data_IF_317409107876
#
_entry.id   IF_317409107876
#
_cell.length_a   1.000
_cell.length_b   1.000
_cell.length_c   1.000
_cell.angle_alpha   90.00
_cell.angle_beta   90.00
_cell.angle_gamma   90.00
#
_symmetry.space_group_name_H-M   'P 1'
#
loop_
_entity.id
_entity.type
_entity.pdbx_description
1 polymer ?
#
# COMPACT_ATOMS: atom_id res chain seq x y z
N UNK A 1 -13.93 -15.13 6.73
CA UNK A 1 -12.32 -15.39 5.73
C UNK A 1 -12.86 -14.76 4.17
N UNK A 2 -14.02 -15.04 3.77
CA UNK A 2 -14.20 -14.74 2.55
C UNK A 2 -14.34 -12.88 2.33
N UNK A 3 -14.64 -12.18 3.12
CA UNK A 3 -14.77 -10.56 2.84
C UNK A 3 -13.35 -10.02 3.11
N UNK A 4 -12.34 -10.32 4.12
CA UNK A 4 -11.09 -9.86 4.11
C UNK A 4 -10.38 -10.35 2.84
N UNK A 5 -10.26 -11.21 2.22
CA UNK A 5 -8.96 -11.49 1.35
C UNK A 5 -10.47 -11.03 -0.27
N UNK A 6 -11.16 -10.56 -0.08
CA UNK A 6 -11.93 -9.44 -0.79
C UNK A 6 -11.78 -8.06 -0.52
N UNK A 7 -11.62 -7.59 0.27
CA UNK A 7 -11.05 -6.60 0.77
C UNK A 7 -9.83 -5.70 0.34
N UNK A 8 -8.78 -7.23 0.44
CA UNK A 8 -7.63 -7.33 -0.14
C UNK A 8 -7.21 -7.47 -1.38
N UNK A 9 -8.15 -7.80 -2.41
CA UNK A 9 -8.17 -8.00 -3.57
C UNK A 9 -8.34 -6.58 -4.23
N UNK A 10 -9.41 -6.21 -4.07
CA UNK A 10 -10.27 -4.81 -3.95
C UNK A 10 -8.75 -3.61 -4.26
N UNK A 11 -8.18 -3.28 -2.85
CA UNK A 11 -6.93 -2.37 -2.51
C UNK A 11 -6.00 -2.78 -3.18
N UNK A 12 -6.09 -4.08 -3.80
CA UNK A 12 -4.59 -4.39 -4.33
C UNK A 12 -4.70 -3.67 -5.66
N UNK A 13 -6.09 -4.30 -6.33
CA UNK A 13 -6.07 -4.33 -7.97
C UNK A 13 -5.92 -2.28 -8.25
N UNK A 14 -7.11 -1.67 -7.22
CA UNK A 14 -7.43 -0.21 -7.51
C UNK A 14 -5.65 0.19 -7.10
N UNK A 15 -5.22 0.26 -6.36
CA UNK A 15 -4.07 0.61 -5.58
C UNK A 15 -2.79 0.34 -7.12
N UNK A 16 -2.91 -0.78 -7.61
CA UNK A 16 -1.98 -1.23 -8.84
C UNK A 16 -2.75 0.46 -9.88
N UNK A 17 -3.49 -0.06 -10.45
CA UNK A 17 -4.36 0.92 -11.09
C UNK A 17 -3.93 2.63 -11.23
N UNK A 18 -4.55 3.03 -9.85
CA UNK A 18 -4.65 3.96 -9.59
C UNK A 18 -3.07 4.73 -9.75
N UNK A 19 -1.60 4.18 -9.26
CA UNK A 19 -0.67 4.25 -8.84
C UNK A 19 0.32 4.49 -10.60
N UNK A 20 -0.55 4.20 -11.67
CA UNK A 20 -0.14 4.64 -13.02
C UNK A 20 -1.61 6.06 -13.37
N UNK A 21 -2.81 6.08 -12.85
CA UNK A 21 -3.33 7.71 -13.12
C UNK A 21 -3.31 8.65 -12.40
N UNK A 22 -3.36 8.52 -11.01
CA UNK A 22 -3.24 9.34 -10.15
C UNK A 22 -1.86 9.54 -9.43
N UNK A 23 -1.90 10.41 -8.55
CA UNK A 23 -1.25 11.16 -7.65
C UNK A 23 -0.79 9.78 -6.44
N UNK A 24 0.43 9.37 -6.00
CA UNK A 24 0.83 8.78 -4.98
C UNK A 24 -0.84 8.47 -3.93
N UNK A 25 -0.96 9.59 -3.24
CA UNK A 25 -1.93 9.61 -2.44
C UNK A 25 -3.16 9.18 -2.11
N UNK A 26 -3.40 8.71 -3.17
CA UNK A 26 -4.77 8.30 -3.97
C UNK A 26 -5.09 6.58 -3.36
N UNK A 27 -3.91 6.32 -3.12
CA UNK A 27 -3.92 4.84 -2.36
C UNK A 27 -4.67 4.77 -0.91
N UNK A 28 -4.64 6.33 -0.34
CA UNK A 28 -5.17 6.17 1.00
C UNK A 28 -6.76 6.68 0.75
N UNK A 29 -7.43 7.30 -0.42
CA UNK A 29 -8.66 7.46 -0.23
C UNK A 29 -9.36 6.46 -0.76
N UNK A 30 -8.64 5.57 -1.48
CA UNK A 30 -8.87 3.93 -2.11
C UNK A 30 -9.27 2.71 -1.21
N UNK A 31 -8.20 3.04 -0.22
CA UNK A 31 -7.82 1.72 1.19
C UNK A 31 -9.02 2.34 1.93
N UNK A 32 -9.05 3.47 2.68
CA UNK A 32 -10.27 4.59 3.42
C UNK A 32 -11.56 3.53 2.89
N UNK A 33 -12.10 3.95 1.32
CA UNK A 33 -13.55 3.90 0.73
C UNK A 33 -13.66 2.40 0.93
N UNK A 34 -12.91 1.26 0.62
CA UNK A 34 -12.68 0.02 0.33
C UNK A 34 -13.18 -0.35 2.15
N UNK A 35 -12.27 -0.25 2.65
CA UNK A 35 -12.69 -0.59 4.63
C UNK A 35 -13.68 0.04 5.05
N UNK A 36 -14.22 1.35 4.32
CA UNK A 36 -15.57 2.19 4.98
C UNK A 36 -16.55 1.23 4.57
N UNK A 37 -16.75 0.50 2.91
CA UNK A 37 -17.90 -0.36 2.90
C UNK A 37 -17.71 -1.81 3.01
N UNK A 38 -16.78 -2.13 3.25
CA UNK A 38 -16.56 -3.77 3.51
C UNK A 38 -15.74 -4.15 4.61
N UNK A 39 -15.09 -3.32 5.08
CA UNK A 39 -14.35 -3.90 6.25
C UNK A 39 -15.20 -4.32 7.35
N UNK A 40 -14.74 -5.29 8.19
CA UNK A 40 -15.16 -5.59 9.51
C UNK A 40 -14.96 -6.05 10.68
N UNK A 41 -13.47 -5.95 10.40
CA UNK A 41 -12.88 -5.95 11.72
C UNK A 41 -11.24 -5.24 12.29
N UNK A 42 -10.71 -4.69 12.88
CA UNK A 42 -9.73 -3.35 12.60
C UNK A 42 -8.69 -4.13 12.17
N UNK A 43 -8.17 -4.85 12.43
CA UNK A 43 -6.99 -5.33 12.65
C UNK A 43 -7.40 -6.19 11.02
N UNK A 44 -8.05 -6.94 10.62
CA UNK A 44 -7.89 -7.63 9.35
C UNK A 44 -7.88 -6.47 8.42
N UNK A 45 -8.90 -5.23 8.33
CA UNK A 45 -9.16 -4.20 8.09
C UNK A 45 -7.56 -3.07 7.54
N UNK A 46 -6.60 -3.36 8.56
CA UNK A 46 -5.27 -2.97 8.51
C UNK A 46 -4.55 -3.73 7.76
N UNK A 47 -4.10 -4.78 8.20
CA UNK A 47 -3.66 -6.11 7.44
C UNK A 47 -3.89 -6.03 6.05
N UNK A 48 -5.08 -6.12 5.41
CA UNK A 48 -5.87 -5.87 4.26
C UNK A 48 -5.05 -4.88 3.41
N UNK A 49 -5.01 -3.66 4.22
CA UNK A 49 -4.87 -2.76 3.51
C UNK A 49 -3.22 -2.05 3.19
N UNK A 50 -2.87 -2.33 4.15
CA UNK A 50 -1.03 -2.95 4.39
C UNK A 50 -0.41 -3.75 3.58
N UNK A 51 -1.05 -4.97 3.49
CA UNK A 51 -0.34 -5.70 2.31
C UNK A 51 -0.68 -5.66 0.88
N UNK A 52 -1.96 -5.01 1.02
CA UNK A 52 -2.32 -4.88 -0.44
C UNK A 52 -1.43 -3.68 -1.12
N UNK A 53 -1.34 -2.38 -0.38
CA UNK A 53 -0.59 -1.23 -0.57
C UNK A 53 0.99 -2.06 -0.78
N UNK A 54 1.72 -2.41 -0.32
CA UNK A 54 2.83 -3.22 0.16
C UNK A 54 3.21 -3.46 -0.86
N UNK A 55 2.42 -4.91 -1.35
CA UNK A 55 2.60 -5.43 -2.56
C UNK A 55 2.89 -5.08 -3.96
N UNK A 56 1.40 -4.09 -3.95
CA UNK A 56 1.38 -3.20 -4.85
C UNK A 56 2.31 -2.13 -4.93
N UNK A 57 3.39 -1.59 -4.79
CA UNK A 57 4.27 -0.49 -4.43
C UNK A 57 5.45 -1.60 -4.89
N UNK A 58 5.65 -2.50 -4.26
CA UNK A 58 6.87 -3.30 -4.24
C UNK A 58 6.72 -4.02 -5.49
N UNK A 59 5.76 -4.71 -5.99
CA UNK A 59 5.84 -5.03 -7.86
C UNK A 59 6.15 -3.79 -8.60
N UNK A 60 4.94 -2.47 -8.48
CA UNK A 60 5.56 -1.61 -9.65
C UNK A 60 6.93 -0.65 -9.26
N UNK A 61 7.44 -0.72 -8.04
CA UNK A 61 9.27 -0.46 -8.11
C UNK A 61 9.98 -1.45 -8.33
N UNK A 62 9.55 -2.38 -8.56
CA UNK A 62 10.55 -3.80 -9.38
C UNK A 62 9.87 -3.76 -11.03
N UNK A 63 8.76 -3.31 -11.02
CA UNK A 63 8.46 -3.55 -12.51
C UNK A 63 9.26 -2.07 -13.22
N UNK A 64 9.57 -0.66 -12.66
CA UNK A 64 10.63 0.08 -12.95
C UNK A 64 12.08 0.00 -12.85
N UNK A 65 12.24 -1.29 -12.11
CA UNK A 65 13.74 -1.04 -11.49
C UNK A 65 14.68 -1.82 -11.81
N UNK A 66 13.81 -3.07 -12.38
CA UNK A 66 14.74 -4.29 -13.01
C UNK A 66 15.09 -4.23 -14.34
N UNK A 67 14.24 -3.69 -15.14
CA UNK A 67 14.96 -2.97 -16.79
C UNK A 67 16.06 -2.31 -16.58
N UNK A 68 16.45 -1.60 -15.77
CA UNK A 68 17.42 -0.34 -15.78
C UNK A 68 18.41 -0.77 -14.28
N UNK A 69 18.65 -2.48 -14.04
CA UNK A 69 19.80 -2.61 -13.72
C UNK A 69 19.64 -2.01 -11.72
N UNK A 70 18.11 -1.61 -11.68
CA UNK A 70 18.51 -0.78 -10.44
C UNK A 70 19.31 0.25 -10.02
N UNK A 71 20.05 0.83 -11.02
CA UNK A 71 21.06 1.95 -11.35
C UNK A 71 20.29 3.10 -9.96
N UNK A 72 19.43 3.52 -10.48
CA UNK A 72 18.79 5.01 -10.17
C UNK A 72 18.26 4.42 -8.85
N UNK A 73 17.90 3.41 -8.17
CA UNK A 73 17.59 2.84 -7.01
C UNK A 73 18.82 3.26 -6.13
N UNK A 74 20.11 2.07 -6.53
CA UNK A 74 21.36 2.56 -6.04
C UNK A 74 22.51 3.31 -5.73
N UNK A 75 21.95 4.61 -6.70
CA UNK A 75 22.22 6.25 -6.46
C UNK A 75 21.41 6.59 -5.34
N UNK A 76 20.39 6.56 -5.37
CA UNK A 76 19.45 7.42 -4.35
C UNK A 76 19.40 6.59 -3.17
N UNK A 77 19.88 5.26 -2.77
CA UNK A 77 19.72 4.37 -1.54
C UNK A 77 21.43 5.27 -0.81
N UNK A 78 22.72 5.93 -1.39
CA UNK A 78 23.71 6.29 -0.68
C UNK A 78 23.79 8.00 -0.56
N UNK A 79 22.36 8.34 -0.68
CA UNK A 79 21.75 9.79 0.03
C UNK A 79 20.78 9.25 1.01
N UNK A 80 20.95 8.08 1.52
CA UNK A 80 20.55 7.66 3.03
C UNK A 80 21.32 7.50 4.29
N UNK A 81 21.04 7.26 5.16
CA UNK A 81 21.95 6.60 6.22
C UNK A 81 21.36 4.59 6.09
N UNK A 82 21.38 4.46 4.95
CA UNK A 82 20.77 2.90 5.09
C UNK A 82 21.93 2.21 4.59
N UNK A 83 22.31 0.75 4.49
CA UNK A 83 23.31 -0.04 3.95
C UNK A 83 23.36 0.61 2.55
N UNK A 84 24.34 0.16 1.91
CA UNK A 84 24.81 0.76 0.11
C UNK A 84 23.79 -0.38 -0.61
N UNK A 85 22.91 -1.26 -0.38
CA UNK A 85 21.85 -2.27 -1.35
C UNK A 85 20.55 -1.24 -1.68
N UNK A 86 20.19 -1.26 -3.26
CA UNK A 86 18.97 -1.01 -3.72
C UNK A 86 17.48 -1.48 -3.22
N UNK A 87 17.66 -2.68 -2.27
CA UNK A 87 16.61 -3.71 -2.04
C UNK A 87 15.82 -2.54 -0.01
N UNK A 88 17.16 -2.48 0.45
CA UNK A 88 16.68 -1.70 1.37
C UNK A 88 15.51 -0.29 1.19
N UNK A 89 16.01 0.76 -0.16
CA UNK A 89 14.95 1.52 -1.04
C UNK A 89 13.88 1.17 -1.05
N UNK A 90 14.17 -0.33 -1.88
CA UNK A 90 12.44 -0.80 -2.33
C UNK A 90 12.10 -1.40 -0.84
N UNK A 91 12.37 -1.34 0.44
CA UNK A 91 11.68 -2.09 1.55
C UNK A 91 10.99 -0.87 1.71
N UNK A 92 12.04 -0.03 2.55
CA UNK A 92 11.14 1.44 3.01
C UNK A 92 9.94 1.74 2.27
N UNK A 93 10.69 1.46 0.72
CA UNK A 93 8.81 2.48 0.02
C UNK A 93 8.26 1.68 -0.30
N UNK A 94 8.03 0.21 0.06
CA UNK A 94 6.93 -0.57 0.31
C UNK A 94 6.11 -0.54 1.47
N UNK A 95 6.78 -0.53 2.54
CA UNK A 95 6.89 -0.53 3.33
C UNK A 95 6.25 0.71 4.40
N UNK A 96 6.18 1.77 3.79
CA UNK A 96 5.59 3.53 3.80
C UNK A 96 4.33 3.27 2.90
N UNK A 97 4.82 2.53 2.00
CA UNK A 97 3.39 2.70 1.02
C UNK A 97 2.00 1.96 1.99
N UNK A 98 2.70 0.43 2.46
CA UNK A 98 1.35 -0.24 3.34
C UNK A 98 1.32 0.05 4.59
N UNK A 99 2.08 1.09 5.06
CA UNK A 99 1.61 2.01 6.34
C UNK A 99 0.42 2.63 5.84
N UNK A 100 0.88 3.87 4.54
CA UNK A 100 -0.69 4.32 4.34
C UNK A 100 -1.83 3.76 3.89
N UNK A 101 -1.62 2.58 3.09
CA UNK A 101 -2.76 1.77 2.68
C UNK A 101 -3.33 1.25 4.18
N UNK A 102 -2.50 0.75 5.22
CA UNK A 102 -3.09 0.13 6.57
C UNK A 102 -3.72 0.99 7.16
N UNK A 103 -3.50 2.19 7.50
CA UNK A 103 -3.96 3.38 8.54
C UNK A 103 -5.07 3.96 7.54
N UNK A 104 -4.92 3.93 6.41
CA UNK A 104 -6.52 4.75 5.87
C UNK A 104 -7.51 3.77 5.66
N UNK A 105 -7.58 2.32 5.73
CA UNK A 105 -8.31 1.25 5.55
C UNK A 105 -8.74 1.49 6.99
N UNK A 106 -8.03 1.07 7.95
CA UNK A 106 -8.30 1.47 9.53
C UNK A 106 -9.41 2.54 9.64
N UNK A 107 -8.90 3.60 9.29
CA UNK A 107 -9.67 5.06 9.63
C UNK A 107 -11.37 4.55 8.96
N UNK A 108 -11.19 4.25 7.53
CA UNK A 108 -12.13 4.13 6.94
C UNK A 108 -13.18 2.98 7.88
N UNK A 109 -12.97 1.78 8.23
CA UNK A 109 -13.49 1.15 9.47
C UNK A 109 -14.06 1.63 10.15
N UNK A 110 -12.84 2.63 11.33
CA UNK A 110 -13.59 3.26 12.27
C UNK A 110 -14.57 4.11 12.19
N UNK A 111 -14.58 4.63 11.15
CA UNK A 111 -15.81 5.76 10.59
C UNK A 111 -16.70 4.94 10.54
N UNK A 112 -16.84 3.82 9.74
CA UNK A 112 -17.94 3.56 9.54
C UNK A 112 -19.10 2.75 10.97
N UNK A 113 -17.87 2.50 12.01
CA UNK A 113 -18.40 1.71 13.01
C UNK A 113 -18.81 2.89 13.75
N UNK A 114 -18.62 4.30 13.79
CA UNK A 114 -18.85 5.54 14.38
C UNK A 114 -20.07 5.81 14.07
N UNK A 115 -20.17 5.82 12.81
CA UNK A 115 -21.87 5.99 12.47
C UNK A 115 -22.66 5.46 12.56
N UNK A 116 -22.07 4.05 12.36
CA UNK A 116 -23.49 2.81 12.15
C UNK A 116 -23.48 2.36 13.80
N UNK A 117 -24.79 2.71 14.07
CA UNK A 117 -25.23 2.23 15.38
C UNK A 117 -26.35 1.50 15.12
#
# INVERSE_FOLDING_TARGET
>A
MKNNFMLFLIILILSIVSSYLLPWWAIAVIAFFAAFFIGKTPGQSFLSGFGAVFIAWVALSLLKSIPNDHILASRVVQLFPLPNNWIWLLLVTGFIGGLVGGMAALSGLLMKRAFGK
#
